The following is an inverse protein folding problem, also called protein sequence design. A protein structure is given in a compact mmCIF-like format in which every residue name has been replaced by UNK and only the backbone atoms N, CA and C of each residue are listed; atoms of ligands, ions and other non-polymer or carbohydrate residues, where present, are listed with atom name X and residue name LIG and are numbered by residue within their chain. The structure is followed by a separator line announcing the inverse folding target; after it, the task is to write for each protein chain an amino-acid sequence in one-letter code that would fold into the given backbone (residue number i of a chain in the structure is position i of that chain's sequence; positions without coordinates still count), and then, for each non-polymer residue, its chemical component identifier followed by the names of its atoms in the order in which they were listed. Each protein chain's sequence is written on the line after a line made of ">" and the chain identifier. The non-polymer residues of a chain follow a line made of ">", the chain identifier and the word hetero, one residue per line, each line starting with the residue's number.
data_IF_803017235809
#
_entry.id   IF_803017235809
#
_cell.length_a   1.000
_cell.length_b   1.000
_cell.length_c   1.000
_cell.angle_alpha   90.00
_cell.angle_beta   90.00
_cell.angle_gamma   90.00
#
_symmetry.space_group_name_H-M   'P 1'
#
loop_
_entity.id
_entity.type
_entity.pdbx_description
1 polymer ?
#
# COMPACT_ATOMS: atom_id res chain seq x y z
N UNK A 1 -51.15 -0.34 30.78
CA UNK A 1 -49.59 -0.30 30.38
C UNK A 1 -49.01 -1.64 30.93
N UNK A 2 -48.09 -2.13 30.19
CA UNK A 2 -47.22 -3.42 30.60
C UNK A 2 -45.93 -2.62 31.00
N UNK A 3 -45.09 -2.35 31.88
CA UNK A 3 -43.52 -2.37 32.26
C UNK A 3 -43.11 -2.98 31.26
N UNK A 4 -41.75 -2.47 29.80
CA UNK A 4 -41.12 -3.04 29.45
C UNK A 4 -39.83 -3.49 30.17
N UNK A 5 -40.08 -4.69 29.58
CA UNK A 5 -38.39 -6.34 30.14
C UNK A 5 -37.32 -5.43 30.16
N UNK A 6 -36.67 -5.74 31.90
CA UNK A 6 -35.19 -5.26 32.11
C UNK A 6 -34.43 -6.59 30.96
N UNK A 7 -34.74 -7.24 30.61
CA UNK A 7 -34.75 -8.50 29.67
C UNK A 7 -34.07 -7.88 28.36
N UNK A 8 -34.70 -7.61 27.55
CA UNK A 8 -35.18 -6.73 26.60
C UNK A 8 -34.04 -5.75 26.38
N UNK A 9 -34.32 -4.69 27.72
CA UNK A 9 -33.34 -3.92 27.92
C UNK A 9 -31.94 -3.83 27.79
N UNK A 10 -31.34 -4.65 28.52
CA UNK A 10 -29.86 -5.44 28.87
C UNK A 10 -29.38 -5.99 27.29
N UNK A 11 -30.58 -6.81 26.36
CA UNK A 11 -30.11 -7.35 24.86
C UNK A 11 -29.75 -5.74 24.05
N UNK A 12 -30.61 -4.79 23.99
CA UNK A 12 -30.76 -3.81 22.93
C UNK A 12 -29.43 -3.08 23.55
N UNK A 13 -28.49 -2.65 24.98
CA UNK A 13 -27.46 -2.23 25.77
C UNK A 13 -26.09 -2.99 25.06
N UNK A 14 -26.22 -4.41 24.99
CA UNK A 14 -25.10 -5.29 24.80
C UNK A 14 -25.15 -5.37 22.91
N UNK A 15 -26.03 -5.24 22.29
CA UNK A 15 -26.08 -4.65 20.94
C UNK A 15 -25.43 -3.93 20.65
N UNK A 16 -25.89 -2.60 21.07
CA UNK A 16 -25.51 -1.50 20.55
C UNK A 16 -24.30 -0.65 21.16
N UNK A 17 -23.48 -1.81 22.14
CA UNK A 17 -22.32 -1.79 22.62
C UNK A 17 -21.30 -2.54 22.18
N UNK A 18 -21.38 -3.61 21.39
CA UNK A 18 -20.41 -4.61 21.00
C UNK A 18 -20.33 -4.53 19.38
N UNK A 19 -21.55 -3.92 18.32
CA UNK A 19 -21.49 -3.83 17.29
C UNK A 19 -20.39 -2.64 16.79
N UNK A 20 -20.57 -1.83 17.59
CA UNK A 20 -19.31 -0.73 16.74
C UNK A 20 -18.01 -0.84 17.07
N UNK A 21 -17.62 -1.63 18.10
CA UNK A 21 -16.36 -1.91 18.40
C UNK A 21 -15.66 -2.91 17.46
N UNK A 22 -16.06 -3.94 16.81
CA UNK A 22 -15.57 -4.05 15.88
C UNK A 22 -15.16 -3.80 14.96
N UNK A 23 -15.79 -2.48 14.19
CA UNK A 23 -15.36 -1.74 13.22
C UNK A 23 -14.19 -0.80 13.15
N UNK A 24 -13.97 -0.66 14.77
CA UNK A 24 -12.77 0.37 14.67
C UNK A 24 -11.76 -0.87 14.59
N UNK A 25 -11.52 -1.96 14.59
CA UNK A 25 -9.85 -2.36 14.32
C UNK A 25 -9.74 -2.52 13.08
N UNK A 26 -10.34 -2.43 12.57
CA UNK A 26 -9.96 -2.34 10.81
C UNK A 26 -9.41 -1.04 9.71
N UNK A 27 -8.94 -0.20 10.87
CA UNK A 27 -8.42 1.12 10.46
C UNK A 27 -7.34 1.17 9.82
N UNK A 28 -6.55 0.34 10.29
CA UNK A 28 -5.06 0.14 9.81
C UNK A 28 -4.66 -0.79 8.39
N UNK A 29 -4.09 0.41 7.17
CA UNK A 29 -3.76 -0.02 6.27
C UNK A 29 -3.28 -1.65 5.83
N UNK A 30 -3.64 -2.37 5.55
CA UNK A 30 -2.83 -3.75 5.25
C UNK A 30 -1.85 -3.64 4.13
N UNK A 31 -0.77 -3.67 4.58
CA UNK A 31 0.19 -4.06 2.80
C UNK A 31 -0.40 -5.24 2.11
N UNK A 32 -0.45 -4.86 1.22
CA UNK A 32 -1.18 -5.95 -0.03
C UNK A 32 0.13 -6.45 -0.92
N UNK A 33 1.24 -5.46 -0.95
CA UNK A 33 2.54 -6.67 -1.66
C UNK A 33 3.41 -5.81 -1.42
N UNK A 34 4.56 -6.26 -1.19
CA UNK A 34 6.08 -5.52 -1.47
C UNK A 34 6.70 -5.89 -1.73
N UNK A 35 7.93 -5.03 -3.17
CA UNK A 35 8.58 -5.94 -3.85
C UNK A 35 10.41 -5.13 -3.66
N UNK A 36 11.08 -5.84 -3.73
CA UNK A 36 12.34 -5.35 -3.97
C UNK A 36 13.00 -5.61 -5.24
N UNK A 37 13.70 -4.41 -5.85
CA UNK A 37 14.32 -4.59 -6.61
C UNK A 37 15.64 -4.15 -6.79
N UNK A 38 16.96 -4.81 -6.93
CA UNK A 38 17.96 -4.41 -7.30
C UNK A 38 18.35 -4.57 -8.73
N UNK A 39 18.86 -2.79 -9.03
CA UNK A 39 19.10 -2.76 -10.28
C UNK A 39 20.39 -3.28 -10.71
N UNK A 40 20.47 -3.39 -11.96
CA UNK A 40 21.36 -4.53 -12.49
C UNK A 40 22.96 -3.82 -12.27
N UNK A 41 23.34 -2.63 -11.38
CA UNK A 41 24.62 -2.50 -10.76
C UNK A 41 25.06 -2.37 -9.49
N UNK A 42 24.23 -3.12 -8.82
CA UNK A 42 23.72 -3.66 -7.39
C UNK A 42 24.78 -1.96 -7.05
N UNK A 43 24.19 -0.96 -7.49
CA UNK A 43 24.60 0.21 -7.10
C UNK A 43 23.41 1.12 -6.18
N UNK A 44 23.18 1.95 -5.08
CA UNK A 44 22.41 3.06 -5.15
C UNK A 44 21.17 3.54 -5.57
N UNK A 45 20.17 2.55 -5.97
CA UNK A 45 18.54 3.15 -6.65
C UNK A 45 18.11 3.96 -5.75
N UNK A 46 17.81 4.96 -6.31
CA UNK A 46 16.94 6.27 -5.03
C UNK A 46 15.67 6.04 -6.25
N UNK A 47 14.98 6.07 -5.21
CA UNK A 47 13.01 6.61 -5.75
C UNK A 47 13.19 8.47 -6.27
N UNK A 48 12.86 8.22 -7.43
CA UNK A 48 12.53 9.83 -8.19
C UNK A 48 11.44 9.71 -8.31
N UNK A 49 10.15 9.14 -8.44
CA UNK A 49 8.75 9.52 -8.70
C UNK A 49 7.81 8.48 -8.72
N UNK A 50 6.97 8.51 -8.83
CA UNK A 50 5.71 7.12 -8.64
C UNK A 50 4.61 7.79 -9.21
N UNK A 51 3.64 6.90 -10.17
CA UNK A 51 2.35 7.32 -10.50
C UNK A 51 1.97 5.89 -10.85
N UNK A 52 0.19 6.05 -10.37
CA UNK A 52 -0.62 5.40 -10.42
C UNK A 52 -1.77 4.93 -12.31
N UNK A 53 -2.07 4.43 -12.71
CA UNK A 53 -2.82 4.43 -13.94
C UNK A 53 -4.31 3.94 -13.18
N UNK A 54 -5.37 3.91 -13.96
CA UNK A 54 -6.79 3.96 -14.18
C UNK A 54 -7.12 2.36 -13.82
N UNK A 55 -5.87 1.01 -14.34
CA UNK A 55 -5.86 -0.14 -14.02
C UNK A 55 -5.28 -0.71 -13.12
N UNK A 56 -4.75 0.60 -12.05
CA UNK A 56 -4.01 0.18 -10.59
C UNK A 56 -2.90 0.25 -11.01
N UNK A 57 -2.10 -0.04 -12.24
CA UNK A 57 -0.87 -0.34 -12.39
C UNK A 57 0.25 0.83 -11.99
N UNK A 58 1.12 0.55 -11.56
CA UNK A 58 2.14 1.44 -10.68
C UNK A 58 3.40 1.53 -11.77
N UNK A 59 3.52 2.73 -12.09
CA UNK A 59 4.73 3.62 -12.91
C UNK A 59 5.78 3.98 -11.74
N UNK A 60 7.33 3.50 -11.91
CA UNK A 60 8.07 3.60 -10.45
C UNK A 60 9.36 4.40 -11.43
N UNK A 61 9.84 5.58 -11.48
CA UNK A 61 11.04 6.32 -11.73
C UNK A 61 12.08 6.16 -11.06
N UNK A 62 13.51 5.45 -11.23
CA UNK A 62 14.60 5.07 -10.13
C UNK A 62 15.49 6.06 -11.08
N UNK A 63 16.42 6.68 -9.82
CA UNK A 63 18.08 6.66 -10.56
C UNK A 63 18.82 6.32 -9.52
N UNK A 64 19.90 6.02 -10.28
CA UNK A 64 20.91 5.24 -10.26
C UNK A 64 22.43 6.14 -10.67
N UNK A 65 23.10 6.64 -9.22
CA UNK A 65 24.01 7.03 -9.42
C UNK A 65 25.23 6.06 -9.83
N UNK A 66 26.01 5.91 -11.28
CA UNK A 66 27.27 5.15 -11.34
C UNK A 66 28.33 5.73 -10.96
N UNK A 67 28.79 6.47 -10.85
CA UNK A 67 30.04 6.91 -9.90
C UNK A 67 29.63 8.33 -9.52
N UNK A 68 30.92 8.28 -8.05
CA UNK A 68 31.27 9.60 -7.09
C UNK A 68 31.74 10.88 -7.66
N UNK A 69 32.80 10.21 -9.17
CA UNK A 69 32.81 11.56 -10.48
C UNK A 69 32.38 11.80 -11.26
N UNK A 70 31.03 11.07 -11.69
CA UNK A 70 30.32 11.73 -12.94
C UNK A 70 28.65 11.64 -12.57
N UNK A 71 28.72 13.07 -13.12
CA UNK A 71 26.92 13.13 -13.56
C UNK A 71 26.29 12.31 -13.95
N UNK A 72 26.40 11.10 -14.82
CA UNK A 72 25.32 10.26 -15.31
C UNK A 72 24.41 9.52 -14.44
N UNK A 73 23.17 10.08 -14.17
CA UNK A 73 22.64 9.12 -13.15
C UNK A 73 21.47 8.35 -14.47
N UNK A 74 21.67 7.39 -14.41
CA UNK A 74 20.97 6.69 -14.71
C UNK A 74 19.24 6.02 -14.83
N UNK A 75 18.28 6.34 -15.28
CA UNK A 75 17.19 6.25 -14.85
C UNK A 75 16.58 5.28 -15.56
N UNK A 76 15.78 4.42 -14.84
CA UNK A 76 15.38 2.82 -14.90
C UNK A 76 13.59 3.71 -14.70
N UNK A 77 12.61 2.92 -15.72
CA UNK A 77 11.39 2.88 -15.07
C UNK A 77 10.91 1.64 -15.41
N UNK A 78 9.88 1.56 -14.04
CA UNK A 78 9.35 0.20 -14.20
C UNK A 78 7.88 0.16 -14.04
N UNK A 79 7.14 -0.53 -14.76
CA UNK A 79 5.47 -0.88 -14.38
C UNK A 79 5.67 -2.02 -13.69
N UNK A 80 4.90 -1.69 -12.39
CA UNK A 80 4.34 -3.06 -11.36
C UNK A 80 2.90 -3.39 -11.63
N UNK A 81 2.44 -4.44 -11.71
CA UNK A 81 1.35 -4.55 -11.59
C UNK A 81 0.28 -4.45 -10.48
N UNK A 82 -1.04 -4.70 -10.44
CA UNK A 82 -1.62 -4.94 -9.21
C UNK A 82 -1.65 -5.68 -8.03
N UNK A 83 -0.68 -6.98 -8.60
CA UNK A 83 -0.15 -7.79 -7.56
C UNK A 83 0.79 -7.54 -7.15
N UNK A 84 1.72 -6.48 -7.65
CA UNK A 84 3.51 -6.26 -7.14
C UNK A 84 4.13 -6.88 -8.24
N UNK A 85 3.97 -7.79 -9.46
CA UNK A 85 4.96 -7.91 -10.11
C UNK A 85 5.28 -6.62 -11.48
N UNK A 86 6.79 -7.48 -11.62
CA UNK A 86 7.25 -6.14 -12.87
C UNK A 86 6.65 -6.44 -13.93
N UNK A 87 5.92 -6.05 -14.55
CA UNK A 87 5.36 -6.22 -16.28
C UNK A 87 6.81 -5.22 -17.48
N UNK A 88 7.35 -4.28 -17.08
CA UNK A 88 8.31 -3.94 -17.92
C UNK A 88 9.39 -3.10 -16.97
N UNK A 89 10.45 -2.83 -17.95
CA UNK A 89 11.47 -2.44 -17.60
C UNK A 89 12.11 -1.78 -18.87
N UNK A 90 12.35 -0.44 -18.27
CA UNK A 90 12.96 0.66 -19.27
C UNK A 90 14.54 1.20 -19.00
N UNK A 91 15.18 1.25 -18.98
CA UNK A 91 16.71 2.01 -19.23
C UNK A 91 16.52 3.72 -20.06
#
# INVERSE_FOLDING_TARGET
>A
MQKPNILVRLLLLHTFLVLPFSAIISQQPTILWQSFHDGPINSVDYFKHMVVDNDCNTYVLCGTNRDISQYDVNITNYKIDTSGEIEWVDN
#
